data_IF_652447583098
#
_entry.id   IF_652447583098
#
_cell.length_a   1.000
_cell.length_b   1.000
_cell.length_c   1.000
_cell.angle_alpha   90.00
_cell.angle_beta   90.00
_cell.angle_gamma   90.00
#
_symmetry.space_group_name_H-M   'P 1'
#
loop_
_entity.id
_entity.type
_entity.pdbx_description
1 polymer ?
#
# COMPACT_ATOMS: atom_id res chain seq x y z
N UNK A 1 12.50 42.85 -52.64
CA UNK A 1 12.21 43.23 -51.79
C UNK A 1 12.00 41.53 -51.01
N UNK A 2 13.10 41.51 -50.03
CA UNK A 2 12.92 39.44 -49.25
C UNK A 2 12.61 39.46 -47.93
N UNK A 3 11.14 39.64 -47.59
CA UNK A 3 10.61 39.51 -46.55
C UNK A 3 11.22 38.55 -45.60
N UNK A 4 11.97 38.06 -45.03
CA UNK A 4 12.39 36.79 -44.05
C UNK A 4 10.89 36.95 -42.85
N UNK A 5 10.86 35.89 -43.30
CA UNK A 5 9.58 35.24 -42.21
C UNK A 5 10.58 34.45 -41.10
N UNK A 6 10.92 35.05 -40.23
CA UNK A 6 11.23 34.03 -39.24
C UNK A 6 10.09 33.21 -38.66
N UNK A 7 10.09 32.41 -38.48
CA UNK A 7 9.10 31.63 -37.83
C UNK A 7 9.95 30.86 -36.83
N UNK A 8 9.41 31.55 -35.48
CA UNK A 8 9.74 31.40 -34.31
C UNK A 8 8.83 29.83 -33.57
N UNK A 9 9.90 28.69 -34.10
CA UNK A 9 8.98 27.45 -33.69
C UNK A 9 9.47 27.83 -32.21
N UNK A 10 7.77 27.53 -31.46
CA UNK A 10 8.08 27.86 -29.99
C UNK A 10 7.79 25.93 -29.80
N UNK A 11 8.66 25.54 -29.52
CA UNK A 11 9.16 24.11 -28.48
C UNK A 11 8.08 23.94 -27.42
N UNK A 12 7.09 23.93 -27.50
CA UNK A 12 6.36 23.31 -26.00
C UNK A 12 6.95 22.58 -25.41
N UNK A 13 7.98 22.77 -24.20
CA UNK A 13 8.10 20.88 -23.52
C UNK A 13 7.46 20.97 -22.50
N UNK A 14 6.14 20.01 -23.32
CA UNK A 14 5.33 19.54 -22.18
C UNK A 14 6.09 18.73 -21.21
N UNK A 15 6.53 19.24 -19.86
CA UNK A 15 6.75 18.56 -18.69
C UNK A 15 5.67 17.65 -18.21
N UNK A 16 5.84 16.44 -18.64
CA UNK A 16 4.80 15.71 -17.92
C UNK A 16 5.15 15.00 -16.80
N UNK A 17 4.74 16.10 -15.83
CA UNK A 17 4.84 15.44 -14.47
C UNK A 17 4.01 13.69 -14.41
N UNK A 18 5.16 13.05 -14.23
CA UNK A 18 4.96 11.23 -14.59
C UNK A 18 4.45 11.67 -12.86
N UNK A 19 3.25 11.20 -12.38
CA UNK A 19 2.23 11.51 -11.34
C UNK A 19 3.05 9.90 -10.76
N UNK A 20 3.26 9.10 -9.67
CA UNK A 20 3.88 8.66 -9.49
C UNK A 20 2.79 7.61 -9.40
N UNK A 21 2.72 6.68 -10.45
CA UNK A 21 2.01 5.37 -10.90
C UNK A 21 2.60 3.89 -10.15
N UNK A 22 3.70 4.37 -9.03
CA UNK A 22 4.41 3.29 -8.57
C UNK A 22 3.61 2.27 -7.33
N UNK A 23 3.84 1.34 -7.22
CA UNK A 23 3.45 0.66 -6.00
C UNK A 23 3.62 1.47 -4.57
N UNK A 24 2.59 1.47 -3.58
CA UNK A 24 2.58 2.06 -2.19
C UNK A 24 4.37 1.74 -2.21
N UNK A 25 5.09 2.22 -1.70
CA UNK A 25 6.10 1.65 -0.35
C UNK A 25 6.49 2.38 0.79
N UNK A 26 6.73 2.15 1.82
CA UNK A 26 7.20 2.60 3.36
C UNK A 26 6.63 1.18 4.34
N UNK A 27 7.33 1.95 5.48
CA UNK A 27 6.98 0.66 6.93
C UNK A 27 6.01 0.99 7.21
N UNK A 28 4.62 0.78 7.64
CA UNK A 28 3.58 1.04 8.36
C UNK A 28 3.48 -0.04 9.57
N UNK A 29 2.77 0.62 10.22
CA UNK A 29 2.35 0.27 11.33
C UNK A 29 1.01 -0.38 11.44
N UNK A 30 0.36 -1.53 12.20
CA UNK A 30 -0.63 -1.95 11.95
C UNK A 30 -1.66 -1.76 13.43
N UNK A 31 -2.87 -1.47 13.39
CA UNK A 31 -3.70 -1.58 14.20
C UNK A 31 -3.81 -2.73 15.35
N UNK A 32 -3.51 -2.52 17.00
CA UNK A 32 -3.81 -3.83 17.52
C UNK A 32 -4.64 -4.66 17.11
N UNK A 33 -4.55 -5.98 17.04
CA UNK A 33 -5.54 -6.69 16.64
C UNK A 33 -6.44 -6.99 18.04
N UNK A 34 -7.39 -7.61 17.73
CA UNK A 34 -8.68 -7.31 18.20
C UNK A 34 -8.38 -8.55 19.15
N UNK A 35 -8.07 -9.76 18.79
CA UNK A 35 -7.65 -11.15 19.57
C UNK A 35 -6.69 -10.92 20.00
N UNK A 36 -5.40 -10.62 19.96
CA UNK A 36 -4.11 -10.55 20.26
C UNK A 36 -3.80 -9.38 21.19
N UNK A 37 -4.39 -8.33 20.65
CA UNK A 37 -3.88 -6.95 20.98
C UNK A 37 -2.18 -6.39 20.94
N UNK A 38 -1.62 -7.46 19.90
CA UNK A 38 -0.66 -7.13 18.92
C UNK A 38 -0.93 -6.66 17.71
N UNK A 39 0.62 -5.91 17.45
CA UNK A 39 0.64 -5.32 15.53
C UNK A 39 1.74 -6.11 15.28
N UNK A 40 1.90 -5.40 14.06
CA UNK A 40 2.68 -6.02 13.41
C UNK A 40 3.52 -4.29 12.47
N UNK A 41 4.44 -4.62 11.87
CA UNK A 41 5.64 -3.93 10.85
C UNK A 41 5.05 -4.32 9.11
N UNK A 42 4.10 -3.58 8.79
CA UNK A 42 4.45 -4.38 7.38
C UNK A 42 5.34 -3.12 6.16
N UNK A 43 5.97 -3.94 5.42
CA UNK A 43 6.35 -3.18 4.51
C UNK A 43 5.56 -3.46 2.86
N UNK A 44 5.64 -2.38 2.22
CA UNK A 44 4.98 -1.91 1.12
C UNK A 44 5.72 -1.84 -0.10
N UNK A 45 5.77 -2.52 -0.82
CA UNK A 45 6.26 -2.73 -2.20
C UNK A 45 5.69 -3.09 -3.56
N UNK A 46 6.20 -3.14 -4.53
CA UNK A 46 5.62 -4.35 -5.44
C UNK A 46 6.04 -5.67 -5.20
N UNK A 47 4.89 -6.78 -5.93
CA UNK A 47 4.30 -7.76 -5.56
C UNK A 47 5.59 -8.46 -6.19
N UNK A 48 6.29 -9.78 -5.33
CA UNK A 48 7.54 -10.31 -6.43
C UNK A 48 6.89 -10.99 -7.71
N UNK A 49 5.36 -11.25 -7.86
CA UNK A 49 4.80 -12.27 -9.02
C UNK A 49 4.88 -11.37 -10.13
N UNK A 50 4.24 -10.15 -9.69
CA UNK A 50 4.02 -8.88 -10.74
C UNK A 50 4.17 -7.46 -9.98
N UNK A 51 5.08 -7.17 -10.53
CA UNK A 51 5.58 -5.47 -10.19
C UNK A 51 4.66 -3.90 -10.43
N UNK A 52 3.78 -4.12 -11.24
CA UNK A 52 2.50 -3.62 -11.10
C UNK A 52 1.60 -2.97 -9.58
N UNK A 53 1.89 -4.44 -8.88
CA UNK A 53 0.67 -4.40 -7.97
C UNK A 53 1.66 -4.20 -6.72
N UNK A 54 0.91 -3.70 -5.80
CA UNK A 54 1.62 -3.49 -4.62
C UNK A 54 1.52 -4.73 -3.55
N UNK A 55 1.81 -5.44 -2.79
CA UNK A 55 2.25 -6.06 -1.85
C UNK A 55 2.47 -5.47 -0.63
N UNK A 56 2.18 -6.41 0.52
CA UNK A 56 2.42 -5.37 1.65
C UNK A 56 3.39 -7.16 2.29
N UNK A 57 4.09 -6.48 3.11
CA UNK A 57 5.00 -7.69 3.55
C UNK A 57 4.84 -8.06 5.20
N UNK A 58 4.94 -8.64 5.56
CA UNK A 58 5.35 -8.75 7.64
C UNK A 58 6.69 -8.79 7.65
N UNK A 59 6.97 -7.82 8.54
CA UNK A 59 8.51 -7.76 8.79
C UNK A 59 8.81 -8.15 9.87
N UNK A 60 8.06 -7.36 10.72
CA UNK A 60 8.25 -7.69 12.33
C UNK A 60 6.92 -7.67 13.26
N UNK A 61 6.76 -8.80 14.12
CA UNK A 61 5.23 -8.58 15.45
C UNK A 61 5.48 -8.41 16.02
N UNK A 62 4.62 -7.73 17.03
CA UNK A 62 5.03 -6.96 18.75
C UNK A 62 3.32 -8.17 19.35
N UNK A 63 4.07 -8.31 20.98
CA UNK A 63 2.81 -8.66 21.44
C UNK A 63 2.35 -7.11 22.20
N UNK A 64 0.97 -7.45 22.86
CA UNK A 64 0.38 -6.60 23.34
C UNK A 64 1.40 -6.05 24.09
N UNK A 65 2.11 -6.43 24.75
CA UNK A 65 2.83 -5.10 25.93
C UNK A 65 4.32 -4.44 25.11
N UNK A 66 4.19 -4.69 23.88
CA UNK A 66 4.70 -3.74 23.08
C UNK A 66 6.89 -4.77 22.71
N UNK A 67 6.10 -6.23 23.31
CA UNK A 67 7.86 -6.74 22.92
C UNK A 67 8.03 -7.35 21.54
N UNK A 68 8.72 -7.32 20.97
CA UNK A 68 8.69 -7.85 19.63
C UNK A 68 8.84 -8.92 19.59
N UNK A 69 8.11 -10.22 18.92
CA UNK A 69 8.06 -11.69 18.56
C UNK A 69 9.41 -11.93 18.34
N UNK A 70 10.38 -12.88 19.15
CA UNK A 70 11.42 -13.74 18.57
C UNK A 70 10.91 -14.77 17.68
N UNK A 71 11.57 -15.06 16.39
CA UNK A 71 10.96 -15.76 15.34
C UNK A 71 9.82 -15.85 14.99
N UNK A 72 9.43 -15.11 14.58
CA UNK A 72 8.22 -14.73 14.27
C UNK A 72 7.73 -15.31 12.63
N UNK A 73 7.24 -16.73 12.47
CA UNK A 73 6.85 -17.53 11.85
C UNK A 73 6.30 -16.83 10.57
N UNK A 74 5.25 -15.62 10.56
CA UNK A 74 4.70 -15.19 9.42
C UNK A 74 6.00 -13.93 8.94
N UNK A 75 6.97 -13.71 9.31
CA UNK A 75 7.87 -12.76 9.17
C UNK A 75 8.48 -13.37 6.95
N UNK A 76 8.16 -12.16 6.39
CA UNK A 76 8.28 -12.45 4.88
C UNK A 76 7.17 -12.87 4.01
N UNK A 77 5.98 -12.95 4.92
CA UNK A 77 4.52 -13.69 4.42
C UNK A 77 3.80 -11.96 3.90
N UNK A 78 3.18 -12.39 2.76
CA UNK A 78 2.65 -11.30 2.83
C UNK A 78 0.78 -11.44 3.19
N UNK A 79 0.57 -9.62 4.00
CA UNK A 79 -0.58 -9.94 4.55
C UNK A 79 -1.82 -9.18 3.72
N UNK A 80 -0.94 -8.06 2.99
CA UNK A 80 -1.89 -7.63 1.85
C UNK A 80 -1.40 -7.97 0.32
N UNK A 81 -2.05 -8.55 -0.61
CA UNK A 81 -1.35 -8.55 -2.00
C UNK A 81 -2.52 -8.37 -3.01
N UNK A 82 -1.85 -7.85 -4.32
CA UNK A 82 -2.29 -7.94 -5.44
C UNK A 82 -3.41 -6.89 -5.61
N UNK A 83 -3.06 -5.40 -4.59
CA UNK A 83 -3.41 -4.23 -5.01
C UNK A 83 -3.10 -3.56 -6.39
N UNK A 84 -4.21 -3.33 -6.83
CA UNK A 84 -4.06 -2.56 -8.18
C UNK A 84 -4.22 -1.19 -8.10
N UNK A 85 -3.61 0.00 -8.28
CA UNK A 85 -3.46 1.12 -7.76
C UNK A 85 -5.05 2.09 -8.94
N UNK A 86 -5.66 2.38 -8.16
CA UNK A 86 -6.41 2.99 -9.37
C UNK A 86 -6.56 4.36 -8.94
N UNK A 87 -6.22 5.85 -9.63
CA UNK A 87 -6.03 6.74 -9.77
C UNK A 87 -5.36 7.06 -8.37
N UNK A 88 -5.22 8.50 -7.71
CA UNK A 88 -4.00 9.09 -7.27
C UNK A 88 -3.97 8.16 -5.89
N UNK A 89 -5.12 7.65 -5.00
CA UNK A 89 -5.11 7.64 -3.72
C UNK A 89 -5.99 6.42 -3.32
N UNK A 90 -6.25 5.53 -4.40
CA UNK A 90 -7.17 4.10 -4.02
C UNK A 90 -6.16 2.97 -4.41
N UNK A 91 -6.39 1.55 -3.95
CA UNK A 91 -5.69 0.42 -4.57
C UNK A 91 -7.14 -0.40 -3.74
N UNK A 92 -7.20 -1.06 -5.35
CA UNK A 92 -8.37 -2.08 -5.58
C UNK A 92 -8.03 -3.53 -5.86
N UNK A 93 -9.06 -4.45 -6.07
CA UNK A 93 -8.68 -5.78 -6.32
C UNK A 93 -7.91 -6.76 -5.91
N UNK A 94 -7.13 -6.93 -4.81
CA UNK A 94 -6.37 -6.98 -3.77
C UNK A 94 -7.31 -8.10 -2.90
N UNK A 95 -5.82 -8.81 -2.05
CA UNK A 95 -6.44 -9.96 -0.86
C UNK A 95 -5.86 -9.41 0.33
N UNK A 96 -6.32 -9.18 2.09
CA UNK A 96 -5.65 -9.19 2.91
C UNK A 96 -5.93 -10.66 3.44
N UNK A 97 -4.71 -10.73 4.84
CA UNK A 97 -5.28 -12.33 5.20
C UNK A 97 -4.89 -11.72 6.62
N UNK A 98 -6.26 -12.46 7.50
CA UNK A 98 -6.37 -11.96 9.08
C UNK A 98 -5.31 -13.46 9.46
N UNK A 99 -4.37 -13.18 10.39
CA UNK A 99 -3.20 -14.37 10.62
C UNK A 99 -4.28 -14.62 12.18
N UNK A 100 -4.79 -13.74 12.28
CA UNK A 100 -5.59 -15.08 13.73
C UNK A 100 -6.53 -16.07 13.38
N UNK A 101 -7.57 -15.61 12.27
CA UNK A 101 -8.21 -16.72 11.99
C UNK A 101 -7.68 -17.25 11.11
N UNK A 102 -6.43 -17.43 10.25
CA UNK A 102 -6.15 -17.66 8.81
C UNK A 102 -7.15 -17.56 7.53
N UNK A 103 -8.05 -16.51 7.72
CA UNK A 103 -8.56 -16.17 6.68
C UNK A 103 -8.82 -15.18 6.22
N UNK A 104 -8.68 -15.34 4.45
CA UNK A 104 -8.77 -14.40 3.32
C UNK A 104 -9.63 -13.18 3.25
N UNK A 105 -9.92 -12.01 2.88
CA UNK A 105 -10.72 -11.30 2.83
C UNK A 105 -10.12 -10.56 1.10
N UNK A 106 -11.36 -10.20 0.83
CA UNK A 106 -11.22 -9.10 -0.02
C UNK A 106 -10.74 -7.88 0.57
N UNK A 107 -9.72 -7.07 -0.60
CA UNK A 107 -9.27 -5.94 0.15
C UNK A 107 -9.16 -4.54 -0.96
N UNK A 108 -9.10 -3.77 -0.06
CA UNK A 108 -8.85 -2.21 -0.78
C UNK A 108 -8.14 -1.15 0.12
N UNK A 109 -7.45 -0.27 -0.63
CA UNK A 109 -6.77 0.40 0.32
C UNK A 109 -6.94 1.90 -0.21
N UNK A 110 -7.01 3.00 0.58
CA UNK A 110 -6.79 4.55 0.49
C UNK A 110 -5.76 5.26 1.00
N UNK A 111 -4.80 5.87 0.30
CA UNK A 111 -3.99 6.76 0.77
C UNK A 111 -4.91 8.10 1.53
N UNK A 112 -4.62 8.47 2.95
CA UNK A 112 -5.87 9.05 3.84
C UNK A 112 -4.61 10.44 4.04
N UNK A 113 -3.23 10.45 4.51
CA UNK A 113 -2.28 11.21 4.43
C UNK A 113 -1.13 11.05 3.97
N UNK A 114 -0.31 12.29 3.91
CA UNK A 114 1.28 11.64 3.73
C UNK A 114 1.67 10.12 4.75
N UNK A 115 1.22 10.24 5.62
CA UNK A 115 1.67 9.39 6.87
C UNK A 115 0.36 8.04 7.52
N UNK A 116 -0.45 8.14 6.56
CA UNK A 116 -1.75 7.36 6.46
C UNK A 116 -2.31 6.73 6.11
N UNK A 117 -2.82 4.87 5.92
CA UNK A 117 -3.35 4.78 5.16
C UNK A 117 -4.41 3.75 5.24
N UNK A 118 -5.50 3.70 5.00
CA UNK A 118 -6.89 2.86 5.02
C UNK A 118 -6.22 1.60 4.76
N UNK A 119 -6.49 0.65 5.09
CA UNK A 119 -6.75 -0.82 4.63
C UNK A 119 -8.07 -1.47 5.16
N UNK A 120 -8.83 -1.77 4.08
CA UNK A 120 -9.87 -2.98 4.59
C UNK A 120 -10.06 -4.07 3.74
N UNK A 121 -10.86 -5.06 5.06
CA UNK A 121 -11.23 -6.63 4.70
C UNK A 121 -12.54 -6.14 4.42
N UNK A 122 -12.73 -6.40 3.08
CA UNK A 122 -14.37 -6.53 2.67
C UNK A 122 -14.88 -8.71 2.62
N UNK A 123 -16.32 -8.64 2.70
CA UNK A 123 -17.44 -9.83 2.80
C UNK A 123 -18.35 -9.41 1.90
N UNK A 124 -18.71 -9.79 0.84
CA UNK A 124 -19.47 -8.92 0.07
C UNK A 124 -19.64 -7.58 0.09
N UNK A 125 -20.33 -6.40 0.41
CA UNK A 125 -20.68 -4.97 0.60
C UNK A 125 -20.53 -4.69 1.43
N UNK A 126 -19.75 -5.30 3.00
CA UNK A 126 -19.28 -5.35 4.24
C UNK A 126 -18.17 -5.01 4.26
N UNK A 127 -17.18 -3.36 4.10
CA UNK A 127 -16.30 -3.57 4.46
C UNK A 127 -15.68 -3.13 6.07
N UNK A 128 -14.96 -3.72 6.63
CA UNK A 128 -14.07 -3.21 8.01
C UNK A 128 -12.42 -2.78 7.61
N UNK A 129 -12.83 -1.02 8.14
CA UNK A 129 -11.35 -0.39 7.67
C UNK A 129 -10.54 -0.16 8.88
N UNK A 130 -9.08 -0.26 8.63
CA UNK A 130 -8.50 -0.12 9.68
C UNK A 130 -7.43 1.02 8.97
N UNK A 131 -6.78 1.69 10.09
CA UNK A 131 -5.51 3.23 9.35
C UNK A 131 -4.49 2.12 10.07
N UNK A 132 -3.69 2.11 9.32
CA UNK A 132 -2.46 2.02 9.72
C UNK A 132 -1.29 3.28 9.09
N UNK A 133 -0.23 3.53 9.86
CA UNK A 133 0.24 4.96 10.29
C UNK A 133 2.21 4.55 9.70
N UNK A 134 2.24 5.32 9.14
CA UNK A 134 3.91 4.87 8.32
C UNK A 134 4.93 5.49 9.32
N UNK A 135 5.65 4.46 9.12
CA UNK A 135 6.92 4.61 9.94
C UNK A 135 8.02 5.30 9.66
N UNK A 136 8.51 4.89 7.83
CA UNK A 136 9.22 5.54 6.98
C UNK A 136 9.04 4.75 5.93
#
# INVERSE_FOLDING_TARGET
MITNIMSTIFVFLIFSSSLFAGPLSGIYKTNPSKTTGGWAYVKFGACKENNGLTCGTLVKAFSKNGKAIKDYENKGKYIVWDMKKEGNKNFSGGKIKDYSDGKVYNSKMEIISKNKIGVSGCVLFICQSQEWNKLK
#
